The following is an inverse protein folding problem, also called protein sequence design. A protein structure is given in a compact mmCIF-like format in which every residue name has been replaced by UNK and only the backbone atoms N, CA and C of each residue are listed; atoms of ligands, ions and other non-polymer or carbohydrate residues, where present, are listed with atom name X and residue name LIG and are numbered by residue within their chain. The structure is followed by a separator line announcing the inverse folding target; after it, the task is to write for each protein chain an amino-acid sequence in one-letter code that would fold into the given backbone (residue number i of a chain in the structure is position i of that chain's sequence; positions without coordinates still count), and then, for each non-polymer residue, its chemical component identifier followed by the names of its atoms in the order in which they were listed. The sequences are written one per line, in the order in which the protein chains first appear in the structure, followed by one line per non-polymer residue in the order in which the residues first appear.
data_IF_183995625456
#
_entry.id   IF_183995625456
#
_cell.length_a   1.000
_cell.length_b   1.000
_cell.length_c   1.000
_cell.angle_alpha   90.00
_cell.angle_beta   90.00
_cell.angle_gamma   90.00
#
_symmetry.space_group_name_H-M   'P 1'
#
loop_
_entity.id
_entity.type
_entity.pdbx_description
1 polymer ?
#
# COMPACT_ATOMS: atom_id res chain seq x y z
N UNK A 1 -17.33 -3.47 0.85
CA UNK A 1 -16.71 -2.64 -0.55
C UNK A 1 -17.48 -1.40 -0.36
N UNK A 2 -17.25 -0.44 0.29
CA UNK A 2 -17.32 0.97 0.51
C UNK A 2 -17.47 1.78 -0.58
N UNK A 3 -18.03 2.57 -0.51
CA UNK A 3 -18.38 4.28 -1.43
C UNK A 3 -16.86 4.41 -1.65
N UNK A 4 -15.65 5.12 -0.43
CA UNK A 4 -14.72 4.94 -0.55
C UNK A 4 -14.23 4.38 -1.22
N UNK A 5 -14.45 2.91 -1.53
CA UNK A 5 -13.29 1.63 -2.27
C UNK A 5 -14.13 1.63 -3.72
N UNK A 6 -14.97 1.96 -4.18
CA UNK A 6 -15.17 2.19 -4.90
C UNK A 6 -14.81 3.55 -5.83
N UNK A 7 -14.70 4.83 -5.03
CA UNK A 7 -14.34 6.11 -5.53
C UNK A 7 -12.39 5.71 -5.55
N UNK A 8 -11.98 5.33 -4.59
CA UNK A 8 -10.51 4.69 -4.84
C UNK A 8 -10.19 3.77 -6.06
N UNK A 9 -10.87 2.86 -6.36
CA UNK A 9 -11.04 1.79 -7.65
C UNK A 9 -10.94 2.92 -9.08
N UNK A 10 -11.98 3.75 -9.37
CA UNK A 10 -12.60 4.08 -10.19
C UNK A 10 -11.01 5.21 -10.67
N UNK A 11 -10.51 6.01 -9.59
CA UNK A 11 -9.71 6.71 -10.01
C UNK A 11 -8.42 6.21 -10.04
N UNK A 12 -7.94 5.02 -9.89
CA UNK A 12 -6.94 3.86 -10.04
C UNK A 12 -7.20 3.55 -11.38
N UNK A 13 -8.36 2.50 -11.84
CA UNK A 13 -8.68 2.28 -12.91
C UNK A 13 -8.66 3.24 -14.14
N UNK A 14 -9.16 4.99 -13.92
CA UNK A 14 -9.00 5.80 -14.75
C UNK A 14 -7.50 6.49 -14.90
N UNK A 15 -7.06 6.28 -13.92
CA UNK A 15 -5.74 6.97 -13.76
C UNK A 15 -5.64 8.14 -13.77
N UNK A 16 -6.59 8.62 -12.68
CA UNK A 16 -7.10 10.33 -12.69
C UNK A 16 -6.38 10.59 -11.48
N UNK A 17 -5.45 11.63 -11.49
CA UNK A 17 -4.88 12.16 -10.64
C UNK A 17 -6.44 13.29 -9.38
N UNK A 18 -5.99 13.79 -8.53
CA UNK A 18 -6.94 14.41 -7.45
C UNK A 18 -7.12 15.45 -8.25
N UNK A 19 -6.34 16.43 -8.64
CA UNK A 19 -7.13 17.59 -9.53
C UNK A 19 -8.15 17.62 -10.70
N UNK A 20 -7.93 16.56 -11.12
CA UNK A 20 -8.64 16.02 -12.12
C UNK A 20 -10.36 15.88 -11.68
N UNK A 21 -10.23 14.62 -10.75
CA UNK A 21 -11.56 14.50 -10.13
C UNK A 21 -12.08 15.38 -9.79
N UNK A 22 -11.39 16.88 -8.77
CA UNK A 22 -12.18 18.20 -8.85
C UNK A 22 -12.86 18.58 -9.56
N UNK A 23 -12.24 19.11 -11.49
CA UNK A 23 -12.34 19.37 -12.43
C UNK A 23 -13.79 18.17 -13.04
N UNK A 24 -13.51 17.12 -13.07
CA UNK A 24 -14.69 16.36 -12.92
C UNK A 24 -15.88 16.67 -12.37
N UNK A 25 -15.86 16.57 -11.18
CA UNK A 25 -17.13 17.13 -10.26
C UNK A 25 -17.78 18.22 -10.05
N UNK A 26 -16.77 19.07 -10.53
CA UNK A 26 -17.39 20.63 -10.74
C UNK A 26 -18.16 20.60 -12.28
N UNK A 27 -17.90 19.83 -13.67
CA UNK A 27 -19.12 19.62 -14.27
C UNK A 27 -20.45 19.28 -13.84
N UNK A 28 -21.07 19.15 -12.87
CA UNK A 28 -22.38 18.86 -12.10
C UNK A 28 -22.33 19.30 -11.05
N UNK A 29 -21.68 21.10 -10.72
CA UNK A 29 -22.01 22.04 -9.94
C UNK A 29 -21.44 21.52 -8.56
N UNK A 30 -20.73 20.20 -8.61
CA UNK A 30 -20.25 19.52 -7.16
C UNK A 30 -19.35 20.64 -6.75
N UNK A 31 -18.62 21.26 -5.82
CA UNK A 31 -17.95 21.59 -5.69
C UNK A 31 -17.80 20.85 -4.27
N UNK A 32 -16.09 20.25 -4.61
CA UNK A 32 -15.20 19.74 -3.08
C UNK A 32 -13.89 20.67 -3.59
N UNK A 33 -13.09 20.69 -2.31
CA UNK A 33 -11.98 21.25 -2.59
C UNK A 33 -10.54 19.70 -2.33
N UNK A 34 -9.29 19.72 -2.69
CA UNK A 34 -7.99 19.03 -3.00
C UNK A 34 -7.88 17.93 -1.63
N UNK A 35 -8.51 19.18 -0.47
CA UNK A 35 -8.43 18.66 0.99
C UNK A 35 -9.48 17.40 1.71
N UNK A 36 -10.45 18.00 0.80
CA UNK A 36 -11.53 16.89 1.41
C UNK A 36 -11.74 15.63 0.73
N UNK A 37 -11.38 15.55 -0.60
CA UNK A 37 -11.07 14.65 -1.32
C UNK A 37 -10.05 13.90 -1.00
N UNK A 38 -9.42 14.28 -0.55
CA UNK A 38 -8.11 13.60 0.02
C UNK A 38 -8.23 12.50 1.46
N UNK A 39 -9.85 13.06 2.17
CA UNK A 39 -9.97 12.66 3.17
C UNK A 39 -10.75 11.75 2.72
N UNK A 40 -11.46 11.53 1.74
CA UNK A 40 -11.93 9.90 1.26
C UNK A 40 -10.70 9.09 0.88
N UNK A 41 -9.64 9.32 0.84
CA UNK A 41 -8.73 8.51 0.17
C UNK A 41 -8.03 8.06 1.37
N UNK A 42 -8.16 8.29 2.40
CA UNK A 42 -7.45 7.93 3.39
C UNK A 42 -7.75 6.17 4.04
N UNK A 43 -7.02 5.69 4.93
CA UNK A 43 -7.55 4.48 5.76
C UNK A 43 -8.62 4.88 6.90
N UNK A 44 -9.66 4.24 7.09
CA UNK A 44 -10.64 3.98 8.38
C UNK A 44 -9.93 4.65 9.61
N UNK A 45 -9.15 4.30 9.75
CA UNK A 45 -8.02 4.30 11.37
C UNK A 45 -7.38 6.15 11.07
N UNK A 46 -7.49 6.73 10.08
CA UNK A 46 -6.61 8.05 9.84
C UNK A 46 -7.71 9.07 10.73
N UNK A 47 -7.23 10.36 11.66
CA UNK A 47 -7.78 11.31 12.13
C UNK A 47 -8.91 12.14 11.36
N UNK A 48 -8.27 12.25 10.02
CA UNK A 48 -8.84 12.98 9.35
C UNK A 48 -9.44 12.23 7.85
N UNK A 49 -10.02 11.03 8.51
CA UNK A 49 -10.62 10.01 7.61
C UNK A 49 -12.41 10.39 7.27
N UNK A 50 -13.00 10.20 6.09
CA UNK A 50 -13.94 11.07 5.79
C UNK A 50 -14.73 10.02 5.18
N UNK A 51 -15.78 9.62 5.40
CA UNK A 51 -16.87 8.54 4.79
C UNK A 51 -17.21 8.86 3.24
N UNK A 52 -16.50 8.32 2.47
CA UNK A 52 -17.98 9.52 1.11
C UNK A 52 -19.42 8.41 0.82
N UNK A 53 -19.73 9.43 0.98
CA UNK A 53 -21.70 9.73 0.68
C UNK A 53 -21.79 8.94 -0.04
N UNK A 54 -23.56 8.87 -0.42
CA UNK A 54 -23.93 8.27 -1.55
C UNK A 54 -24.34 9.40 -2.55
N UNK A 55 -24.34 10.20 -2.22
CA UNK A 55 -24.60 11.78 -3.13
C UNK A 55 -23.47 11.90 -3.66
N UNK A 56 -22.03 12.01 -2.80
CA UNK A 56 -21.05 12.33 -3.49
C UNK A 56 -20.50 11.25 -4.54
N UNK A 57 -20.69 10.12 -4.33
CA UNK A 57 -20.40 9.19 -5.24
C UNK A 57 -21.37 8.94 -6.75
N UNK A 58 -23.01 9.37 -6.62
CA UNK A 58 -23.85 9.44 -7.47
C UNK A 58 -23.60 10.85 -8.44
N UNK A 59 -22.59 11.86 -7.96
CA UNK A 59 -22.62 13.19 -8.72
C UNK A 59 -20.92 12.68 -9.54
N UNK A 60 -20.05 12.36 -8.67
CA UNK A 60 -18.93 11.71 -9.68
C UNK A 60 -19.33 10.76 -10.57
N UNK A 61 -20.22 9.60 -10.32
CA UNK A 61 -20.39 8.70 -11.59
C UNK A 61 -21.06 9.98 -12.96
N UNK A 62 -22.08 10.81 -12.48
CA UNK A 62 -22.88 11.41 -13.71
C UNK A 62 -21.76 12.42 -13.85
N UNK A 63 -21.22 12.88 -13.68
CA UNK A 63 -19.63 14.07 -13.96
C UNK A 63 -18.76 12.96 -14.37
N UNK A 64 -18.30 11.37 -14.23
CA UNK A 64 -17.68 11.01 -15.55
C UNK A 64 -18.00 10.53 -16.90
N UNK A 65 -19.76 10.28 -16.89
CA UNK A 65 -20.51 10.43 -17.84
C UNK A 65 -20.29 11.85 -18.77
N UNK A 66 -20.56 12.64 -18.28
CA UNK A 66 -20.05 14.01 -19.15
C UNK A 66 -18.70 13.85 -19.26
N UNK A 67 -17.69 13.83 -18.80
CA UNK A 67 -16.61 13.93 -19.18
C UNK A 67 -16.27 13.07 -20.28
N UNK A 68 -16.34 11.80 -20.04
CA UNK A 68 -15.85 10.62 -21.21
C UNK A 68 -16.77 11.09 -22.11
N UNK A 69 -17.85 10.50 -22.02
CA UNK A 69 -18.94 10.24 -23.06
C UNK A 69 -19.36 12.13 -23.83
N UNK A 70 -19.38 13.15 -23.51
CA UNK A 70 -19.81 14.40 -23.64
C UNK A 70 -21.21 14.64 -22.81
N UNK A 71 -21.88 15.57 -23.48
CA UNK A 71 -23.35 16.08 -23.40
C UNK A 71 -23.91 15.34 -24.49
N UNK A 72 -25.24 15.66 -24.18
CA UNK A 72 -25.91 14.81 -25.47
C UNK A 72 -26.11 16.34 -26.67
N UNK A 73 -25.67 17.29 -26.25
CA UNK A 73 -25.44 18.20 -27.47
C UNK A 73 -24.08 18.03 -28.26
N UNK A 74 -22.98 17.33 -27.54
CA UNK A 74 -21.21 17.38 -28.01
C UNK A 74 -20.88 15.88 -27.27
N UNK A 75 -21.22 14.88 -28.11
CA UNK A 75 -20.73 14.05 -27.58
C UNK A 75 -18.97 13.84 -27.90
N UNK A 76 -18.47 13.26 -26.95
CA UNK A 76 -17.03 12.80 -27.16
C UNK A 76 -16.79 11.20 -26.82
N UNK A 77 -15.96 10.77 -27.43
CA UNK A 77 -15.09 9.60 -27.76
C UNK A 77 -14.34 9.40 -26.29
N UNK A 78 -15.15 8.39 -25.79
CA UNK A 78 -14.16 7.58 -24.56
C UNK A 78 -12.71 7.61 -24.92
N UNK A 79 -12.33 6.78 -25.56
CA UNK A 79 -11.23 6.40 -26.20
C UNK A 79 -10.27 7.79 -26.28
N UNK A 80 -10.42 8.30 -26.70
CA UNK A 80 -9.62 9.87 -27.14
C UNK A 80 -9.48 10.69 -25.54
N UNK A 81 -10.06 10.48 -24.72
CA UNK A 81 -10.02 11.27 -23.30
C UNK A 81 -9.36 10.63 -22.28
N UNK A 82 -9.56 9.03 -22.32
CA UNK A 82 -8.15 8.20 -21.65
C UNK A 82 -7.31 8.35 -22.37
N UNK A 83 -7.02 8.45 -23.65
CA UNK A 83 -5.82 8.69 -24.18
C UNK A 83 -4.98 10.26 -23.87
N UNK A 84 -5.36 10.98 -23.74
CA UNK A 84 -5.16 12.13 -22.89
C UNK A 84 -4.30 12.54 -21.95
N UNK A 85 -5.40 11.39 -20.96
CA UNK A 85 -4.93 11.59 -19.83
C UNK A 85 -4.21 10.57 -19.90
N UNK A 86 -3.58 9.53 -20.15
CA UNK A 86 -2.08 9.06 -20.12
C UNK A 86 -1.07 9.70 -20.36
N UNK A 87 -1.48 10.72 -21.39
CA UNK A 87 -0.47 11.39 -22.00
C UNK A 87 0.26 12.72 -21.45
N UNK A 88 -1.01 13.26 -20.47
CA UNK A 88 -0.60 13.83 -19.61
C UNK A 88 0.02 13.83 -17.85
N UNK A 89 0.24 12.25 -18.01
CA UNK A 89 0.72 11.48 -16.27
C UNK A 89 2.30 12.12 -16.98
N UNK A 90 3.32 12.83 -16.30
CA UNK A 90 4.55 12.74 -16.55
C UNK A 90 5.19 11.34 -16.20
N UNK A 91 5.44 11.22 -17.18
CA UNK A 91 6.65 9.68 -17.25
C UNK A 91 7.82 10.48 -16.53
N UNK A 92 7.84 9.85 -14.88
CA UNK A 92 8.98 10.27 -14.26
C UNK A 92 10.16 9.20 -14.79
N UNK A 93 10.86 10.04 -15.93
CA UNK A 93 12.05 9.82 -16.44
C UNK A 93 12.85 9.89 -15.32
N UNK A 94 13.04 8.87 -14.58
CA UNK A 94 13.93 9.55 -13.39
C UNK A 94 13.88 8.11 -12.24
N UNK A 95 13.66 6.84 -12.92
CA UNK A 95 14.51 5.49 -12.29
C UNK A 95 14.72 4.24 -13.45
N UNK A 96 15.57 4.84 -13.85
CA UNK A 96 16.86 3.46 -14.30
C UNK A 96 18.34 4.52 -13.72
N UNK A 97 18.56 5.39 -13.18
CA UNK A 97 19.65 6.03 -12.31
C UNK A 97 19.33 5.48 -11.27
N UNK A 98 19.06 4.37 -10.30
CA UNK A 98 19.17 3.51 -9.44
C UNK A 98 20.67 2.89 -9.54
N UNK A 99 22.26 3.43 -8.96
CA UNK A 99 22.90 2.83 -9.39
C UNK A 99 22.56 1.13 -8.41
N UNK A 100 23.09 0.21 -9.51
CA UNK A 100 23.18 -0.94 -9.13
C UNK A 100 23.92 -0.84 -7.81
N UNK A 101 23.19 -1.85 -6.93
CA UNK A 101 24.28 -1.88 -5.48
C UNK A 101 24.80 -3.59 -6.01
N UNK A 102 25.98 -2.98 -6.80
CA UNK A 102 26.80 -4.01 -6.79
C UNK A 102 27.57 -4.36 -5.55
N UNK A 103 27.41 -5.23 -5.19
CA UNK A 103 27.79 -5.81 -3.72
C UNK A 103 29.62 -5.89 -4.45
N UNK A 104 30.31 -5.50 -4.00
CA UNK A 104 31.78 -5.54 -4.12
C UNK A 104 32.05 -6.88 -3.53
N UNK A 105 33.15 -7.60 -4.68
CA UNK A 105 33.97 -8.66 -4.05
C UNK A 105 34.34 -8.86 -3.07
N UNK A 106 33.33 -9.67 -1.89
CA UNK A 106 34.23 -9.26 -0.55
C UNK A 106 35.75 -9.27 -0.75
N UNK A 107 36.40 -8.57 0.00
CA UNK A 107 37.93 -8.15 -0.96
C UNK A 107 38.62 -9.36 -0.26
N UNK A 108 39.73 -9.84 -1.51
CA UNK A 108 40.48 -11.19 -0.81
C UNK A 108 41.26 -11.30 0.12
N UNK A 109 41.44 -11.80 0.62
CA UNK A 109 42.36 -11.74 2.39
C UNK A 109 43.46 -11.35 2.05
N UNK A 110 44.05 -9.99 2.18
CA UNK A 110 45.44 -9.46 1.93
C UNK A 110 45.78 -10.57 3.54
N UNK A 111 47.08 -11.40 2.92
CA UNK A 111 47.80 -12.02 3.91
C UNK A 111 48.71 -10.95 4.58
N UNK A 112 48.40 -10.41 5.93
CA UNK A 112 48.69 -9.65 6.59
C UNK A 112 50.04 -10.90 7.65
N UNK A 113 50.99 -10.41 6.74
CA UNK A 113 52.35 -11.41 7.22
C UNK A 113 52.27 -11.29 9.15
N UNK A 114 52.77 -12.48 9.44
CA UNK A 114 53.14 -12.74 11.01
C UNK A 114 54.02 -11.36 11.10
N UNK A 115 53.91 -10.69 12.18
CA UNK A 115 54.07 -10.41 13.24
C UNK A 115 53.48 -11.00 14.79
N UNK A 116 54.30 -11.53 15.58
CA UNK A 116 54.42 -12.77 16.41
C UNK A 116 54.27 -12.04 17.66
N UNK A 117 52.98 -11.83 18.61
CA UNK A 117 53.35 -10.93 20.07
C UNK A 117 53.41 -12.77 20.69
N UNK A 118 55.06 -12.60 20.79
CA UNK A 118 55.10 -12.99 22.17
C UNK A 118 54.70 -13.26 23.38
N UNK A 119 53.93 -14.54 23.84
CA UNK A 119 53.67 -15.00 24.78
C UNK A 119 53.19 -14.56 25.86
N UNK A 120 51.77 -14.88 26.20
CA UNK A 120 50.96 -14.40 27.27
C UNK A 120 49.40 -15.75 27.34
N UNK A 121 49.85 -16.90 27.55
CA UNK A 121 48.70 -17.82 28.90
C UNK A 121 47.39 -17.93 28.09
N UNK A 122 47.45 -19.50 28.36
CA UNK A 122 46.44 -20.82 28.70
C UNK A 122 45.62 -21.09 27.83
N UNK A 123 46.30 -22.30 27.48
CA UNK A 123 45.23 -23.54 27.75
C UNK A 123 44.29 -24.15 26.86
N UNK A 124 44.72 -24.46 25.45
CA UNK A 124 43.80 -25.62 24.75
C UNK A 124 42.29 -26.82 25.90
N UNK A 125 41.43 -25.96 24.64
CA UNK A 125 40.36 -27.20 24.55
C UNK A 125 39.50 -27.16 22.97
N UNK A 126 40.08 -28.14 22.30
CA UNK A 126 39.66 -28.72 21.24
C UNK A 126 37.36 -28.55 21.00
N UNK A 127 37.34 -27.64 20.03
CA UNK A 127 36.03 -27.54 20.06
C UNK A 127 35.29 -29.10 19.17
N UNK A 128 35.02 -29.72 20.29
CA UNK A 128 34.27 -31.06 19.94
C UNK A 128 32.58 -30.35 19.47
N UNK A 129 31.96 -31.35 18.13
CA UNK A 129 30.69 -30.94 17.79
C UNK A 129 30.05 -31.00 18.85
N UNK A 130 29.19 -30.30 19.46
CA UNK A 130 27.54 -30.00 20.27
C UNK A 130 26.65 -30.26 19.72
N UNK A 131 26.24 -31.45 19.49
CA UNK A 131 24.67 -32.01 19.23
C UNK A 131 23.87 -30.93 19.99
N UNK A 132 22.81 -30.24 19.14
CA UNK A 132 21.81 -29.46 19.51
C UNK A 132 21.26 -30.64 20.41
N UNK A 133 20.43 -30.13 21.80
CA UNK A 133 19.44 -31.13 22.38
C UNK A 133 18.37 -31.23 21.63
N UNK A 134 17.18 -32.18 20.86
CA UNK A 134 16.34 -31.63 20.82
C UNK A 134 15.03 -32.09 21.71
N UNK A 135 14.75 -30.42 22.21
CA UNK A 135 14.31 -29.95 22.61
C UNK A 135 12.74 -30.02 22.90
N UNK A 136 12.00 -31.43 23.35
CA UNK A 136 10.37 -31.53 23.36
C UNK A 136 9.66 -30.36 23.77
N UNK A 137 9.26 -29.14 22.63
CA UNK A 137 8.33 -27.77 23.58
C UNK A 137 7.36 -28.37 22.59
N UNK A 138 6.18 -29.67 23.33
CA UNK A 138 4.96 -29.48 23.12
C UNK A 138 4.27 -27.69 23.72
N UNK A 139 3.32 -26.76 22.47
CA UNK A 139 3.06 -25.64 22.75
C UNK A 139 1.89 -25.73 23.87
N UNK A 140 2.09 -25.21 24.63
CA UNK A 140 1.05 -24.77 25.85
C UNK A 140 0.07 -24.23 25.55
N UNK A 141 -1.42 -25.03 25.21
CA UNK A 141 -2.46 -23.85 24.94
C UNK A 141 -3.07 -23.76 26.20
N UNK A 142 -3.04 -22.50 26.50
CA UNK A 142 -3.67 -21.71 27.56
C UNK A 142 -4.85 -21.21 26.26
N UNK A 143 -5.67 -21.26 26.36
CA UNK A 143 -7.29 -20.72 27.24
C UNK A 143 -8.54 -21.66 27.05
N UNK A 144 -8.57 -22.32 27.80
CA UNK A 144 -10.20 -22.81 27.45
C UNK A 144 -11.19 -21.54 27.86
N UNK A 145 -11.50 -20.93 27.02
CA UNK A 145 -12.51 -19.31 27.36
C UNK A 145 -13.92 -20.70 27.02
N UNK A 146 -14.68 -20.62 28.27
CA UNK A 146 -16.02 -21.86 28.35
C UNK A 146 -16.64 -20.45 28.68
N UNK A 147 -17.98 -20.55 27.41
CA UNK A 147 -19.06 -19.57 27.43
C UNK A 147 -20.11 -20.18 27.74
N UNK A 148 -21.10 -19.74 28.78
CA UNK A 148 -22.23 -20.27 29.60
C UNK A 148 -23.08 -19.19 29.09
N UNK A 149 -23.53 -20.01 27.82
CA UNK A 149 -24.76 -19.46 27.44
C UNK A 149 -26.11 -19.82 28.62
N UNK A 150 -26.45 -18.36 29.46
CA UNK A 150 -28.16 -18.70 30.41
C UNK A 150 -28.68 -19.56 29.54
N UNK A 151 -30.14 -20.06 30.03
CA UNK A 151 -30.94 -20.26 30.37
C UNK A 151 -31.92 -20.60 28.87
N UNK A 152 -31.94 -21.47 28.41
CA UNK A 152 -33.34 -21.73 27.49
C UNK A 152 -34.84 -22.28 28.41
N UNK A 153 -35.79 -20.94 28.65
CA UNK A 153 -37.51 -21.31 29.28
C UNK A 153 -38.15 -21.80 27.76
N UNK A 154 -38.53 -22.64 28.20
CA UNK A 154 -39.93 -23.06 27.16
C UNK A 154 -39.75 -24.52 27.29
N UNK A 155 -40.79 -25.75 27.86
CA UNK A 155 -42.18 -25.27 28.24
C UNK A 155 -42.56 -26.58 29.51
#
# INVERSE_FOLDING_TARGET
MTNNDILKKLRVALMLRDDQIVDILELVDFRITKSELGAFFRAEDHPNYMECGDQVLRNFLNALVIHLRGTKENPKNPTEVLAKHKAEIPKKEGQNDRPEFKSKPRDEEKHRGDQDPTKAKYATKKTSKKEFPKGNNKPQVVEKVKYNFGKSKKS
#
